data_IF_098077880632
#
_entry.id   IF_098077880632
#
_cell.length_a   1.000
_cell.length_b   1.000
_cell.length_c   1.000
_cell.angle_alpha   90.00
_cell.angle_beta   90.00
_cell.angle_gamma   90.00
#
_symmetry.space_group_name_H-M   'P 1'
#
loop_
_entity.id
_entity.type
_entity.pdbx_description
1 polymer ?
#
# COMPACT_ATOMS: atom_id res chain seq x y z
N UNK A 1 -4.55 -9.60 -20.06
CA UNK A 1 -3.05 -9.41 -20.01
C UNK A 1 -3.13 -8.37 -18.97
N UNK A 2 -2.21 -8.78 -18.19
CA UNK A 2 -1.99 -7.72 -17.16
C UNK A 2 -0.50 -7.23 -17.82
N UNK A 3 -1.41 -5.63 -17.72
CA UNK A 3 0.36 -4.84 -18.27
C UNK A 3 0.60 -4.30 -17.96
N UNK A 4 0.15 -3.99 -16.67
CA UNK A 4 0.62 -2.23 -15.50
C UNK A 4 2.05 -3.26 -14.70
N UNK A 5 2.88 -2.56 -14.79
CA UNK A 5 4.28 -2.60 -14.36
C UNK A 5 4.71 -1.54 -13.09
N UNK A 6 3.87 -2.16 -11.65
CA UNK A 6 4.51 -0.56 -10.63
C UNK A 6 5.52 0.12 -11.00
N UNK A 7 7.32 -0.91 -11.54
CA UNK A 7 8.48 -0.77 -11.53
C UNK A 7 8.34 0.46 -12.42
N UNK A 8 7.63 1.44 -12.86
CA UNK A 8 7.21 2.04 -13.75
C UNK A 8 7.10 3.72 -13.02
N UNK A 9 5.96 3.35 -11.82
CA UNK A 9 5.67 4.57 -10.61
C UNK A 9 6.34 4.60 -9.36
N UNK A 10 6.60 3.67 -9.45
CA UNK A 10 7.49 3.50 -7.56
C UNK A 10 8.27 4.94 -7.50
N UNK A 11 7.79 4.95 -6.22
CA UNK A 11 8.12 5.93 -5.52
C UNK A 11 7.65 7.41 -5.72
N UNK A 12 6.43 7.46 -6.57
CA UNK A 12 5.66 8.68 -6.90
C UNK A 12 4.99 9.22 -5.70
N UNK A 13 4.26 10.18 -6.21
CA UNK A 13 3.29 11.07 -4.64
C UNK A 13 2.51 9.85 -3.89
N UNK A 14 1.63 9.11 -4.95
CA UNK A 14 0.49 7.89 -4.17
C UNK A 14 0.71 6.87 -3.78
N UNK A 15 2.43 7.00 -3.96
CA UNK A 15 3.22 5.56 -3.34
C UNK A 15 3.65 6.05 -1.83
N UNK A 16 3.86 6.90 -1.68
CA UNK A 16 4.53 7.95 -0.27
C UNK A 16 3.23 8.08 0.26
N UNK A 17 2.21 8.43 -0.01
CA UNK A 17 0.98 8.63 0.47
C UNK A 17 1.07 6.75 1.12
N UNK A 18 0.37 6.15 0.34
CA UNK A 18 -0.08 4.63 0.79
C UNK A 18 1.08 3.95 1.65
N UNK A 19 2.69 3.87 1.45
CA UNK A 19 2.99 3.34 1.91
C UNK A 19 4.24 4.44 3.65
N UNK A 20 3.26 5.26 3.43
CA UNK A 20 3.38 6.53 4.99
C UNK A 20 2.42 6.09 5.49
N UNK A 21 1.01 5.99 5.40
CA UNK A 21 0.12 5.11 6.17
C UNK A 21 0.13 4.01 6.67
N UNK A 22 0.86 3.07 5.70
CA UNK A 22 1.24 1.55 5.76
C UNK A 22 1.89 1.03 7.17
N UNK A 23 3.12 1.89 6.50
CA UNK A 23 4.33 2.05 7.72
C UNK A 23 3.76 2.62 9.06
N UNK A 24 3.18 3.30 9.19
CA UNK A 24 2.17 3.92 10.26
C UNK A 24 1.55 3.00 11.21
N UNK A 25 0.46 1.96 10.49
CA UNK A 25 -0.21 1.41 10.69
C UNK A 25 0.36 0.41 11.41
N UNK A 26 1.72 -0.88 11.03
CA UNK A 26 2.57 -1.64 11.01
C UNK A 26 3.28 -1.35 12.50
N UNK A 27 3.76 0.08 12.58
CA UNK A 27 4.26 0.44 13.43
C UNK A 27 3.32 0.26 14.92
N UNK A 28 2.37 0.92 14.70
CA UNK A 28 0.87 1.29 15.51
C UNK A 28 0.97 -0.54 16.35
N UNK A 29 0.70 -1.17 15.36
CA UNK A 29 0.52 -2.98 15.55
C UNK A 29 1.40 -3.51 15.59
N UNK A 30 2.88 -2.93 15.76
CA UNK A 30 3.56 -4.19 16.19
C UNK A 30 4.37 -3.76 17.77
N UNK A 31 3.43 -2.60 18.45
CA UNK A 31 3.77 -2.15 19.64
C UNK A 31 2.80 -3.17 20.57
N UNK A 32 2.14 -3.52 20.56
CA UNK A 32 1.57 -5.31 21.08
C UNK A 32 2.20 -6.22 21.26
N UNK A 33 2.85 -6.64 21.97
CA UNK A 33 3.55 -7.99 22.02
C UNK A 33 2.69 -9.60 22.18
N UNK A 34 2.11 -9.17 20.63
CA UNK A 34 1.12 -10.14 20.55
C UNK A 34 1.42 -10.30 18.81
N UNK A 35 1.46 -11.63 18.20
CA UNK A 35 1.18 -11.46 16.80
C UNK A 35 0.27 -11.38 15.68
N UNK A 36 0.47 -11.02 14.59
CA UNK A 36 -0.55 -10.47 13.71
C UNK A 36 -0.20 -11.29 12.61
N UNK A 37 -1.00 -11.19 11.44
CA UNK A 37 -1.22 -11.53 10.40
C UNK A 37 -1.21 -10.28 9.38
N UNK A 38 -0.54 -10.07 8.43
CA UNK A 38 0.08 -9.03 7.35
C UNK A 38 -1.25 -9.81 6.13
N UNK A 39 -1.85 -9.15 5.30
CA UNK A 39 -2.12 -9.74 3.84
C UNK A 39 -2.20 -8.90 3.06
N UNK A 40 -1.65 -9.23 2.11
CA UNK A 40 -1.71 -8.35 0.72
C UNK A 40 -2.20 -8.96 -0.45
N UNK A 41 -3.42 -8.16 -1.58
CA UNK A 41 -3.90 -9.17 -2.23
C UNK A 41 -2.89 -8.59 -3.89
N UNK A 42 -2.21 -7.70 -3.78
CA UNK A 42 -1.09 -6.85 -5.20
C UNK A 42 -0.21 -6.39 -4.57
N UNK A 43 0.91 -7.68 -4.53
CA UNK A 43 1.76 -7.24 -4.07
C UNK A 43 3.07 -6.74 -4.99
N UNK A 44 2.85 -6.70 -5.80
CA UNK A 44 4.06 -6.36 -7.04
C UNK A 44 5.42 -7.09 -6.76
N UNK A 45 6.67 -6.45 -6.99
CA UNK A 45 7.80 -6.92 -6.75
C UNK A 45 8.25 -6.70 -5.66
N UNK A 46 8.24 -6.06 -4.51
CA UNK A 46 8.23 -5.93 -3.35
C UNK A 46 9.69 -4.45 -3.20
N UNK A 47 10.85 -4.84 -3.94
CA UNK A 47 11.78 -3.68 -4.26
C UNK A 47 11.77 -3.06 -5.53
N UNK A 48 11.74 -1.68 -5.68
CA UNK A 48 12.42 -0.56 -7.01
C UNK A 48 13.76 -0.05 -7.45
N UNK A 49 14.35 -0.82 -7.93
CA UNK A 49 15.73 0.73 -7.91
C UNK A 49 15.21 1.94 -8.98
N UNK A 50 15.19 2.87 -8.85
CA UNK A 50 14.85 3.93 -8.90
C UNK A 50 15.58 4.87 -9.96
N UNK A 51 17.10 4.20 -9.76
CA UNK A 51 18.13 4.12 -11.23
C UNK A 51 17.72 3.63 -12.39
N UNK A 52 16.86 2.79 -12.10
CA UNK A 52 16.31 1.42 -13.22
C UNK A 52 16.28 2.79 -14.19
N UNK A 53 15.91 2.12 -15.92
CA UNK A 53 15.85 2.87 -17.38
C UNK A 53 14.04 3.20 -16.86
N UNK A 54 14.06 1.70 -16.60
CA UNK A 54 12.45 2.27 -16.63
C UNK A 54 11.45 3.38 -15.20
N UNK A 55 12.25 3.16 -14.91
CA UNK A 55 12.06 4.28 -13.63
C UNK A 55 12.27 5.54 -13.69
N UNK A 56 13.31 5.77 -14.51
CA UNK A 56 13.62 7.35 -15.22
C UNK A 56 13.11 7.52 -16.51
N UNK A 57 12.30 6.44 -17.38
CA UNK A 57 11.56 6.90 -17.96
C UNK A 57 10.19 7.70 -17.79
N UNK A 58 9.74 7.67 -16.85
CA UNK A 58 8.78 8.51 -16.47
C UNK A 58 9.25 9.31 -15.46
N UNK A 59 9.91 9.58 -14.96
CA UNK A 59 10.33 10.26 -13.36
C UNK A 59 9.47 10.60 -12.44
N UNK A 60 8.55 9.67 -12.26
CA UNK A 60 7.58 10.04 -11.54
C UNK A 60 8.45 10.13 -9.78
N UNK A 61 9.25 8.89 -9.50
CA UNK A 61 10.15 9.42 -8.44
C UNK A 61 10.53 10.13 -7.68
N UNK A 62 10.86 10.95 -8.45
CA UNK A 62 11.58 12.69 -8.49
C UNK A 62 10.55 13.81 -7.86
N UNK A 63 9.61 13.59 -8.42
CA UNK A 63 7.92 13.90 -7.85
C UNK A 63 7.49 13.70 -6.63
N UNK A 64 7.72 11.52 -6.34
CA UNK A 64 7.36 12.13 -5.02
C UNK A 64 8.34 11.60 -3.99
N UNK A 65 8.85 10.37 -3.69
CA UNK A 65 10.33 10.04 -2.70
C UNK A 65 11.09 11.70 -2.90
N UNK A 66 11.73 11.89 -3.82
CA UNK A 66 12.74 12.12 -3.88
C UNK A 66 12.66 14.08 -3.90
N UNK A 67 11.13 14.60 -3.71
CA UNK A 67 10.69 16.09 -3.09
C UNK A 67 10.38 15.55 -1.51
N UNK A 68 9.11 14.48 -1.38
CA UNK A 68 8.87 14.48 -0.16
C UNK A 68 9.44 13.73 0.92
N UNK A 69 10.31 12.82 0.71
CA UNK A 69 11.34 12.29 2.01
C UNK A 69 11.40 13.31 3.29
N UNK A 70 11.92 14.39 2.46
CA UNK A 70 12.57 15.85 3.55
C UNK A 70 11.16 16.26 4.50
N UNK A 71 10.19 15.77 4.14
CA UNK A 71 9.29 16.74 4.67
C UNK A 71 8.76 15.68 5.97
N UNK A 72 8.94 14.14 6.22
CA UNK A 72 9.07 13.55 6.89
C UNK A 72 10.02 13.40 8.03
N UNK A 73 9.33 13.74 9.46
CA UNK A 73 10.49 13.66 10.87
C UNK A 73 11.08 12.37 10.67
N UNK A 74 12.60 12.40 10.90
CA UNK A 74 13.04 11.11 11.03
C UNK A 74 13.06 9.79 11.65
N UNK A 75 12.02 10.23 12.43
CA UNK A 75 11.35 8.95 12.96
C UNK A 75 9.99 8.94 12.69
N UNK A 76 9.59 9.19 11.87
CA UNK A 76 8.65 8.95 10.88
C UNK A 76 8.68 7.13 11.13
N UNK A 77 7.82 6.40 10.74
CA UNK A 77 7.78 4.82 11.17
C UNK A 77 8.33 4.72 9.20
N UNK A 78 7.65 5.02 8.27
CA UNK A 78 8.06 4.81 6.87
C UNK A 78 9.57 5.41 6.75
N UNK A 79 9.77 6.50 7.06
CA UNK A 79 10.97 7.22 7.10
C UNK A 79 12.10 6.02 7.02
N UNK A 80 12.18 5.58 8.93
CA UNK A 80 13.05 4.36 9.46
C UNK A 80 12.91 3.08 8.27
N UNK A 81 11.76 2.98 7.88
CA UNK A 81 11.68 1.77 6.82
C UNK A 81 12.53 2.05 5.41
N UNK A 82 12.18 3.01 4.61
CA UNK A 82 13.09 3.44 3.64
C UNK A 82 14.33 3.70 4.00
N UNK A 83 15.16 4.49 5.09
CA UNK A 83 16.52 4.62 5.50
C UNK A 83 17.07 3.05 5.23
N UNK A 84 16.34 2.12 6.29
CA UNK A 84 16.86 0.98 6.42
C UNK A 84 16.92 -0.13 5.33
N UNK A 85 15.42 0.08 4.12
CA UNK A 85 16.07 -0.42 3.28
C UNK A 85 16.78 -0.06 2.16
N UNK A 86 17.21 1.47 2.00
CA UNK A 86 18.61 1.89 1.44
C UNK A 86 19.65 1.54 2.02
N UNK A 87 20.03 1.09 3.56
CA UNK A 87 20.95 0.78 3.97
C UNK A 87 21.59 -0.94 3.33
N UNK A 88 20.33 -1.43 2.93
CA UNK A 88 20.42 -2.63 3.03
C UNK A 88 20.25 -3.06 1.33
N UNK A 89 19.98 -2.55 0.38
CA UNK A 89 19.58 -2.64 -0.83
C UNK A 89 20.76 -1.50 -1.69
N UNK A 90 21.24 -0.60 -1.08
CA UNK A 90 21.74 1.19 -1.97
C UNK A 90 20.48 2.12 -2.20
N UNK A 91 21.50 3.26 -2.01
CA UNK A 91 20.56 4.54 -2.01
C UNK A 91 19.71 4.61 -3.22
N UNK A 92 19.62 4.17 -3.85
CA UNK A 92 18.39 3.97 -4.99
C UNK A 92 17.12 3.40 -4.99
N UNK A 93 16.98 2.14 -3.69
CA UNK A 93 16.59 1.40 -3.19
C UNK A 93 15.30 2.27 -2.80
N UNK A 94 13.50 1.50 -3.77
CA UNK A 94 12.71 2.02 -3.23
C UNK A 94 11.93 0.97 -2.62
N UNK A 95 11.28 0.83 -0.88
CA UNK A 95 10.51 -0.84 -0.48
C UNK A 95 9.15 -0.38 -1.42
N UNK A 96 9.01 -1.07 -1.55
CA UNK A 96 6.95 -0.96 -2.27
C UNK A 96 6.60 -2.21 -0.71
N UNK A 97 5.08 -1.98 -0.35
CA UNK A 97 4.57 -2.49 0.57
C UNK A 97 4.76 -4.10 1.21
N UNK A 98 5.51 -4.94 0.11
CA UNK A 98 5.66 -6.30 0.97
C UNK A 98 6.97 -5.99 1.95
N UNK A 99 8.09 -4.99 0.63
CA UNK A 99 9.28 -5.05 1.96
C UNK A 99 9.62 -4.24 3.10
N UNK A 100 8.96 -3.27 3.03
CA UNK A 100 8.13 -2.11 4.03
C UNK A 100 7.57 -3.43 5.29
N UNK A 101 6.30 -4.24 4.88
CA UNK A 101 6.05 -5.18 5.77
C UNK A 101 7.18 -5.93 6.26
N UNK A 102 7.71 -6.31 5.61
CA UNK A 102 9.13 -7.22 5.96
C UNK A 102 10.24 -6.64 6.49
N UNK A 103 10.24 -5.40 6.84
CA UNK A 103 11.26 -4.80 7.67
C UNK A 103 10.75 -4.31 8.71
N UNK A 104 8.87 -4.15 9.09
CA UNK A 104 8.59 -3.68 9.90
C UNK A 104 8.01 -4.94 11.08
N UNK A 105 7.55 -5.73 10.42
CA UNK A 105 7.14 -6.94 11.28
C UNK A 105 7.88 -8.02 12.23
N UNK A 106 7.55 -8.30 12.96
CA UNK A 106 8.95 -9.14 13.65
C UNK A 106 8.10 -10.91 13.61
N UNK A 107 9.53 -11.83 13.80
CA UNK A 107 9.57 -12.62 13.63
C UNK A 107 8.37 -14.02 13.64
N UNK A 108 7.65 -13.36 14.68
CA UNK A 108 6.75 -13.86 15.43
C UNK A 108 5.15 -13.29 14.93
N UNK A 109 5.38 -12.47 13.74
CA UNK A 109 3.84 -12.12 12.27
C UNK A 109 4.26 -12.78 11.27
N UNK A 110 3.04 -13.09 10.86
CA UNK A 110 2.84 -13.82 9.78
C UNK A 110 2.76 -12.72 8.52
N UNK A 111 3.25 -12.21 6.92
CA UNK A 111 3.03 -12.41 5.90
C UNK A 111 2.74 -12.90 4.79
N UNK A 112 1.68 -12.96 4.24
CA UNK A 112 1.06 -13.38 2.99
C UNK A 112 0.35 -12.61 2.19
N UNK A 113 1.41 -12.77 0.47
CA UNK A 113 0.87 -11.61 -0.04
C UNK A 113 0.87 -12.67 -1.79
N UNK A 114 0.11 -11.92 -2.44
CA UNK A 114 -0.53 -12.29 -3.69
C UNK A 114 0.19 -11.64 -4.65
N UNK A 115 0.70 -12.14 -5.91
CA UNK A 115 0.99 -11.66 -6.99
C UNK A 115 0.86 -12.13 -8.21
N UNK A 116 -0.23 -11.99 -9.07
CA UNK A 116 -0.59 -12.87 -10.19
C UNK A 116 0.41 -12.43 -11.65
N UNK A 117 1.26 -11.64 -11.70
CA UNK A 117 1.79 -11.00 -12.64
C UNK A 117 3.57 -12.13 -12.32
N UNK A 118 3.65 -12.82 -13.69
CA UNK A 118 4.70 -13.95 -13.18
C UNK A 118 5.98 -13.29 -13.19
N UNK A 119 6.73 -12.21 -13.48
CA UNK A 119 8.14 -11.37 -13.39
C UNK A 119 7.66 -10.85 -12.23
N UNK A 120 6.33 -10.45 -11.73
CA UNK A 120 6.97 -9.27 -10.51
C UNK A 120 6.90 -10.62 -9.64
N UNK A 121 5.91 -11.32 -9.73
CA UNK A 121 6.21 -12.66 -8.64
C UNK A 121 7.67 -12.91 -8.13
N UNK A 122 8.14 -13.67 -9.52
CA UNK A 122 10.03 -13.97 -9.28
C UNK A 122 10.69 -12.83 -8.62
N UNK A 123 10.39 -11.33 -8.95
CA UNK A 123 11.46 -10.59 -8.05
C UNK A 123 10.69 -10.33 -6.93
N UNK A 124 9.32 -10.74 -6.58
CA UNK A 124 9.06 -10.62 -5.08
C UNK A 124 10.24 -11.59 -4.91
N UNK A 125 9.39 -12.87 -5.20
CA UNK A 125 10.36 -14.09 -3.98
C UNK A 125 11.54 -13.61 -3.96
N UNK A 126 12.73 -13.50 -5.26
CA UNK A 126 13.69 -13.12 -5.48
C UNK A 126 13.97 -12.00 -3.91
N UNK A 127 13.31 -10.61 -3.94
CA UNK A 127 13.77 -9.34 -3.01
C UNK A 127 13.40 -10.17 -1.39
N UNK A 128 12.29 -11.01 -1.59
CA UNK A 128 11.60 -11.62 -0.35
C UNK A 128 12.55 -12.73 0.47
N UNK A 129 13.42 -13.08 -0.46
CA UNK A 129 13.78 -14.72 0.10
C UNK A 129 14.55 -14.35 1.22
N UNK A 130 15.19 -13.79 2.13
CA UNK A 130 15.85 -13.54 3.88
C UNK A 130 14.49 -13.18 4.46
N UNK A 131 13.07 -13.65 4.02
CA UNK A 131 12.07 -12.92 5.13
C UNK A 131 11.09 -14.70 5.48
N UNK A 132 10.52 -14.36 6.14
CA UNK A 132 9.71 -15.73 6.56
C UNK A 132 8.08 -14.97 5.54
N UNK A 133 7.97 -15.01 4.51
CA UNK A 133 6.79 -14.53 4.13
C UNK A 133 6.56 -16.03 3.37
N UNK A 134 5.14 -15.81 2.97
CA UNK A 134 4.16 -16.72 2.12
C UNK A 134 3.86 -16.13 1.18
N UNK A 135 4.19 -16.13 -0.40
CA UNK A 135 4.35 -15.66 -1.95
C UNK A 135 3.40 -16.61 -2.56
N UNK A 136 2.02 -16.29 -3.27
CA UNK A 136 1.38 -17.06 -4.09
C UNK A 136 1.17 -16.09 -5.07
N UNK A 137 1.03 -17.09 -6.09
CA UNK A 137 1.02 -17.11 -7.67
C UNK A 137 -0.58 -16.93 -7.96
N UNK A 138 -1.15 -16.63 -7.01
CA UNK A 138 -3.32 -16.76 -7.38
C UNK A 138 -3.72 -14.93 -7.20
N UNK A 139 -5.32 -15.16 -7.20
CA UNK A 139 -6.07 -14.17 -7.13
C UNK A 139 -5.99 -14.28 -5.74
N UNK A 140 -5.23 -12.60 -5.84
CA UNK A 140 -5.22 -12.26 -4.06
C UNK A 140 -6.29 -11.97 -3.03
N UNK A 141 -7.43 -11.58 -3.84
CA UNK A 141 -8.88 -11.44 -2.86
C UNK A 141 -9.41 -12.92 -2.56
N UNK A 142 -9.58 -13.76 -3.53
CA UNK A 142 -9.72 -14.74 -3.49
C UNK A 142 -8.50 -15.39 -2.10
N UNK A 143 -6.92 -15.18 -1.70
CA UNK A 143 -6.18 -15.29 -1.09
C UNK A 143 -6.84 -15.24 0.20
N UNK A 144 -6.74 -13.35 0.27
CA UNK A 144 -7.30 -13.02 1.69
C UNK A 144 -8.29 -13.62 2.08
N UNK A 145 -9.21 -13.72 1.55
CA UNK A 145 -10.90 -14.21 1.65
C UNK A 145 -10.92 -15.88 2.52
N UNK A 146 -9.54 -16.85 2.10
CA UNK A 146 -8.95 -17.91 2.26
C UNK A 146 -8.76 -17.68 3.33
N UNK A 147 -7.62 -16.56 3.87
CA UNK A 147 -6.97 -16.56 5.18
C UNK A 147 -7.79 -16.05 6.77
N UNK A 148 -9.17 -15.04 5.97
CA UNK A 148 -9.93 -14.58 7.05
C UNK A 148 -10.94 -15.31 7.83
N UNK A 149 -10.87 -15.36 8.93
CA UNK A 149 -10.13 -14.47 9.79
C UNK A 149 -8.97 -15.27 10.68
N UNK A 150 -7.64 -14.56 10.18
CA UNK A 150 -6.43 -15.24 10.80
C UNK A 150 -6.70 -15.77 12.41
N UNK A 151 -5.30 -16.75 12.47
CA UNK A 151 -5.19 -17.08 13.84
C UNK A 151 -3.97 -16.54 14.39
N UNK A 152 -3.57 -15.44 15.37
CA UNK A 152 -5.15 -15.21 16.04
C UNK A 152 -5.53 -14.15 15.41
N UNK A 153 -6.79 -13.63 15.73
CA UNK A 153 -7.54 -12.75 14.67
C UNK A 153 -7.10 -11.26 15.09
N UNK A 154 -6.09 -11.14 14.57
CA UNK A 154 -5.27 -9.48 14.58
C UNK A 154 -4.42 -9.46 13.41
N UNK A 155 -4.40 -8.51 13.42
CA UNK A 155 -3.65 -7.77 11.81
C UNK A 155 -4.36 -7.23 10.50
N UNK A 156 -3.94 -6.82 9.45
CA UNK A 156 -4.44 -6.18 8.20
C UNK A 156 -4.39 -6.44 7.15
N UNK A 157 -5.58 -6.48 6.47
CA UNK A 157 -5.41 -6.69 4.67
C UNK A 157 -4.68 -5.41 4.31
N UNK A 158 -4.24 -5.04 3.20
CA UNK A 158 -3.82 -4.32 1.95
C UNK A 158 -4.81 -4.88 0.67
N UNK A 159 -5.10 -3.89 0.47
CA UNK A 159 -5.80 -4.05 -1.27
C UNK A 159 -5.30 -3.20 -1.92
N UNK A 160 -4.28 -3.11 -2.77
CA UNK A 160 -3.83 -2.08 -3.78
C UNK A 160 -3.73 -2.66 -5.24
N UNK A 161 -4.73 -2.54 -6.16
CA UNK A 161 -4.87 -2.88 -7.23
C UNK A 161 -4.14 -2.51 -8.31
N UNK A 162 -3.69 -2.70 -9.52
CA UNK A 162 -3.18 -1.16 -10.63
C UNK A 162 -4.72 -0.69 -10.75
N UNK A 163 -5.55 -0.92 -11.00
CA UNK A 163 -6.97 -0.59 -11.49
C UNK A 163 -7.17 -0.40 -12.95
N UNK A 164 -6.32 -1.66 -13.50
CA UNK A 164 -6.20 -1.69 -14.96
C UNK A 164 -7.81 -2.20 -15.07
N UNK A 165 -8.27 -3.48 -14.61
CA UNK A 165 -9.81 -3.83 -14.75
C UNK A 165 -10.89 -3.09 -14.51
N UNK A 166 -11.32 -2.16 -15.30
CA UNK A 166 -12.55 -1.79 -14.97
C UNK A 166 -13.65 -2.46 -13.70
N UNK A 167 -13.85 -3.50 -13.84
CA UNK A 167 -14.75 -4.06 -13.21
C UNK A 167 -14.38 -4.00 -11.91
N UNK A 168 -13.69 -4.21 -11.16
CA UNK A 168 -13.10 -4.30 -9.87
C UNK A 168 -13.19 -2.90 -9.05
N UNK A 169 -13.65 -1.47 -9.87
CA UNK A 169 -14.55 -0.90 -8.88
C UNK A 169 -15.57 -1.22 -8.71
N UNK A 170 -16.07 -2.29 -9.06
CA UNK A 170 -17.88 -3.45 -8.44
C UNK A 170 -16.76 -4.37 -7.26
N UNK A 171 -16.26 -4.50 -8.10
CA UNK A 171 -16.23 -6.19 -7.09
C UNK A 171 -15.74 -6.12 -6.14
N UNK A 172 -14.33 -5.11 -5.85
CA UNK A 172 -13.53 -4.57 -4.55
C UNK A 172 -14.71 -4.08 -4.01
N UNK A 173 -15.18 -3.54 -3.55
CA UNK A 173 -16.12 -2.77 -2.39
C UNK A 173 -16.63 -4.07 -2.10
N UNK A 174 -17.35 -5.27 -2.89
CA UNK A 174 -18.28 -6.64 -2.11
C UNK A 174 -16.94 -7.28 -1.29
N UNK A 175 -15.52 -7.25 -1.71
CA UNK A 175 -14.08 -8.44 -1.37
C UNK A 175 -14.09 -7.51 0.23
N UNK A 176 -13.71 -6.36 -0.29
CA UNK A 176 -14.36 -5.32 1.26
C UNK A 176 -15.20 -5.99 2.20
N UNK A 177 -16.78 -5.58 2.28
CA UNK A 177 -17.92 -6.50 2.62
C UNK A 177 -17.55 -7.92 3.53
N UNK A 178 -17.14 -8.67 2.39
CA UNK A 178 -17.27 -10.04 2.33
C UNK A 178 -15.27 -10.28 3.63
N UNK A 179 -14.42 -9.64 3.64
CA UNK A 179 -13.47 -9.67 4.37
C UNK A 179 -14.20 -9.15 5.97
N UNK A 180 -14.77 -7.69 5.89
CA UNK A 180 -14.93 -7.40 7.30
C UNK A 180 -16.09 -7.86 7.93
N UNK A 181 -17.24 -8.83 7.05
CA UNK A 181 -18.02 -9.76 7.83
C UNK A 181 -17.32 -10.92 8.46
N UNK A 182 -16.47 -11.32 7.71
CA UNK A 182 -15.21 -13.25 8.37
C UNK A 182 -14.74 -12.06 8.96
N UNK A 183 -13.92 -11.23 9.56
CA UNK A 183 -13.50 -11.05 10.61
C UNK A 183 -13.65 -9.32 10.59
N UNK A 184 -14.44 -9.13 11.57
CA UNK A 184 -15.21 -7.95 11.56
C UNK A 184 -14.18 -6.76 12.95
N UNK A 185 -13.03 -7.45 13.13
CA UNK A 185 -11.75 -6.88 13.86
C UNK A 185 -10.80 -6.50 13.21
N UNK A 186 -10.72 -7.25 11.92
CA UNK A 186 -9.59 -6.85 11.50
C UNK A 186 -9.17 -5.35 10.49
N UNK A 187 -8.20 -5.41 10.64
CA UNK A 187 -8.12 -3.42 9.82
C UNK A 187 -8.15 -3.98 8.23
N UNK A 188 -8.89 -3.31 6.82
CA UNK A 188 -8.68 -3.76 6.08
C UNK A 188 -8.45 -2.08 4.85
N UNK A 189 -7.49 -2.44 4.79
CA UNK A 189 -7.19 -0.62 3.79
C UNK A 189 -7.03 -0.94 2.35
N UNK A 190 -7.97 -0.17 1.73
CA UNK A 190 -7.61 -0.15 0.16
C UNK A 190 -7.59 1.20 0.05
N UNK A 191 -6.19 1.18 -1.27
CA UNK A 191 -5.65 2.54 -1.75
C UNK A 191 -6.54 2.38 -3.38
N UNK A 192 -6.86 3.63 -3.95
CA UNK A 192 -7.42 4.09 -4.62
C UNK A 192 -6.84 5.01 -5.52
N UNK A 193 -6.69 5.44 -6.63
CA UNK A 193 -6.42 6.53 -7.37
C UNK A 193 -7.88 7.50 -7.65
N UNK A 194 -7.59 9.19 -7.60
CA UNK A 194 -8.34 9.38 -7.67
C UNK A 194 -8.24 10.44 -9.02
N UNK A 195 -9.30 9.89 -10.09
CA UNK A 195 -8.90 10.05 -11.48
C UNK A 195 -10.06 11.45 -11.49
N UNK A 196 -9.52 12.03 -13.27
CA UNK A 196 -9.75 13.14 -13.43
C UNK A 196 -11.53 12.77 -13.59
N UNK A 197 -11.50 11.36 -14.15
CA UNK A 197 -13.26 10.50 -14.59
C UNK A 197 -14.14 10.81 -13.63
N UNK A 198 -13.70 10.04 -12.44
CA UNK A 198 -14.68 10.01 -11.02
C UNK A 198 -15.02 8.83 -10.58
N UNK A 199 -14.21 7.58 -11.37
CA UNK A 199 -14.39 6.15 -11.76
C UNK A 199 -14.55 5.54 -9.84
N UNK A 200 -13.74 6.16 -9.23
CA UNK A 200 -13.66 5.79 -7.72
C UNK A 200 -14.84 6.79 -7.20
N UNK A 201 -15.91 7.19 -7.50
CA UNK A 201 -16.81 7.80 -6.80
C UNK A 201 -17.98 7.25 -6.69
N UNK A 202 -18.51 6.51 -7.18
CA UNK A 202 -19.60 5.48 -7.02
C UNK A 202 -19.32 4.35 -5.53
N UNK A 203 -17.85 3.55 -6.29
CA UNK A 203 -17.09 2.62 -5.29
C UNK A 203 -17.25 3.63 -3.95
N UNK A 204 -16.52 4.49 -3.76
CA UNK A 204 -16.60 5.18 -2.72
C UNK A 204 -17.95 5.50 -1.95
N UNK A 205 -19.00 5.50 -2.33
CA UNK A 205 -20.35 5.64 -2.09
C UNK A 205 -20.73 5.19 -1.03
N UNK A 206 -20.71 3.77 -1.93
CA UNK A 206 -21.11 2.63 -1.72
C UNK A 206 -20.14 2.45 -0.02
N UNK A 207 -18.74 1.88 -0.22
CA UNK A 207 -18.17 1.71 1.07
C UNK A 207 -18.02 2.97 2.25
N UNK A 208 -18.25 3.86 1.53
CA UNK A 208 -18.61 4.78 2.90
C UNK A 208 -20.22 4.70 3.42
N UNK A 209 -21.13 4.12 2.78
CA UNK A 209 -22.39 4.21 3.26
C UNK A 209 -22.14 2.87 4.34
N UNK A 210 -21.49 1.41 3.64
CA UNK A 210 -21.49 0.57 4.24
C UNK A 210 -20.59 0.58 5.54
N UNK A 211 -19.56 1.04 5.68
CA UNK A 211 -18.87 1.73 7.10
C UNK A 211 -18.19 2.95 7.17
N UNK A 212 -19.39 3.60 7.88
CA UNK A 212 -19.90 4.59 8.00
C UNK A 212 -18.29 5.30 8.93
N UNK A 213 -18.00 4.56 9.93
CA UNK A 213 -16.65 5.11 11.04
C UNK A 213 -15.56 4.53 10.09
N UNK A 214 -15.52 4.02 9.22
CA UNK A 214 -13.69 4.08 8.27
C UNK A 214 -13.45 5.29 7.87
N UNK A 215 -11.89 5.13 7.82
CA UNK A 215 -11.04 6.74 7.62
C UNK A 215 -11.13 6.47 6.05
N UNK A 216 -11.66 7.45 5.72
CA UNK A 216 -11.27 8.28 4.10
C UNK A 216 -10.53 9.09 4.29
N UNK A 217 -9.38 8.69 3.94
CA UNK A 217 -7.68 10.03 3.69
C UNK A 217 -7.44 9.86 2.07
N UNK A 218 -7.67 11.38 1.35
CA UNK A 218 -7.30 11.43 0.20
C UNK A 218 -6.84 12.55 0.07
N UNK A 219 -5.21 12.39 -0.75
CA UNK A 219 -4.62 13.31 -0.72
C UNK A 219 -4.66 13.96 -2.07
N UNK A 220 -4.33 15.11 -2.91
CA UNK A 220 -4.37 15.80 -4.32
C UNK A 220 -2.83 16.38 -4.77
N UNK A 221 -2.23 15.44 -5.55
CA UNK A 221 -1.31 16.09 -6.11
C UNK A 221 -0.95 16.61 -7.99
N UNK A 222 -0.24 17.73 -8.40
CA UNK A 222 -0.53 17.34 -9.35
C UNK A 222 0.44 16.35 -10.28
N UNK A 223 -0.42 16.49 -11.59
CA UNK A 223 -0.22 14.98 -12.54
C UNK A 223 1.64 15.13 -12.57
N UNK A 224 1.53 13.94 -12.19
CA UNK A 224 3.56 13.81 -12.31
C UNK A 224 3.65 13.72 -13.44
N UNK A 225 2.77 14.03 -14.96
CA UNK A 225 3.26 13.97 -16.12
C UNK A 225 2.32 14.81 -17.49
N UNK A 226 2.17 15.20 -18.15
CA UNK A 226 1.37 16.06 -19.39
C UNK A 226 0.29 14.00 -19.38
N UNK A 227 -1.06 14.52 -19.50
CA UNK A 227 -1.88 13.45 -20.21
C UNK A 227 -2.02 12.40 -19.25
N UNK A 228 -1.51 12.78 -17.88
CA UNK A 228 -1.66 11.72 -16.83
C UNK A 228 -2.98 11.78 -15.83
N UNK A 229 -3.80 10.75 -15.80
CA UNK A 229 -5.50 10.97 -15.49
C UNK A 229 -5.21 11.03 -13.93
N UNK A 230 -4.21 10.61 -13.14
CA UNK A 230 -4.56 10.53 -11.51
C UNK A 230 -4.10 11.98 -11.31
N UNK A 231 -4.53 12.49 -10.28
CA UNK A 231 -4.54 13.39 -9.64
C UNK A 231 -5.01 14.04 -7.71
N UNK A 232 -4.44 12.66 -7.55
CA UNK A 232 -4.43 12.49 -6.06
C UNK A 232 -4.67 10.79 -5.87
N UNK A 233 -4.46 10.18 -4.63
CA UNK A 233 -4.48 9.15 -4.10
C UNK A 233 -5.02 8.94 -2.89
N UNK A 234 -6.05 7.99 -2.74
CA UNK A 234 -7.06 8.07 -1.76
C UNK A 234 -6.59 6.58 -1.03
N UNK A 235 -6.52 6.29 0.70
CA UNK A 235 -6.89 5.53 1.26
C UNK A 235 -8.27 5.29 2.42
N UNK A 236 -8.89 3.98 2.16
CA UNK A 236 -10.34 3.91 2.97
C UNK A 236 -9.75 2.82 3.55
N UNK A 237 -9.57 2.88 5.17
CA UNK A 237 -9.61 2.10 6.29
C UNK A 237 -10.50 1.96 7.07
N UNK A 238 -11.57 0.14 7.16
CA UNK A 238 -12.11 -0.09 8.16
C UNK A 238 -11.70 -0.56 9.42
N UNK A 239 -12.30 -0.18 10.30
CA UNK A 239 -11.34 -0.46 12.31
C UNK A 239 -9.92 0.13 11.99
N UNK A 240 -10.10 1.78 11.57
CA UNK A 240 -8.83 2.12 11.76
C UNK A 240 -7.80 2.30 13.02
N UNK A 241 -7.04 2.05 13.22
CA UNK A 241 -6.27 2.11 14.31
C UNK A 241 -6.55 3.55 15.05
N UNK A 242 -6.34 3.55 16.20
CA UNK A 242 -6.39 4.87 17.50
C UNK A 242 -5.11 5.28 16.92
N UNK A 243 -5.21 6.88 16.58
CA UNK A 243 -4.17 7.71 16.19
C UNK A 243 -4.03 7.98 14.45
N UNK A 244 -4.96 7.06 13.72
CA UNK A 244 -4.91 7.20 12.60
C UNK A 244 -5.05 8.53 11.83
N UNK A 245 -6.20 8.67 12.42
CA UNK A 245 -6.77 10.33 11.78
C UNK A 245 -6.12 11.56 11.96
N UNK A 246 -5.15 11.12 12.91
CA UNK A 246 -4.09 12.37 13.45
C UNK A 246 -3.00 12.39 12.22
N UNK A 247 -2.68 11.58 12.66
CA UNK A 247 -1.40 10.74 11.49
C UNK A 247 -1.92 11.28 9.84
N UNK A 248 -2.88 11.10 9.65
CA UNK A 248 -3.36 11.68 8.49
C UNK A 248 -3.40 13.02 7.88
N UNK A 249 -3.99 13.48 8.93
CA UNK A 249 -3.47 15.14 9.18
C UNK A 249 -1.83 15.61 8.69
N UNK A 250 -1.15 14.81 9.66
CA UNK A 250 0.10 15.54 9.40
C UNK A 250 0.70 15.12 7.91
N UNK A 251 0.32 13.82 7.16
CA UNK A 251 0.79 13.56 5.92
C UNK A 251 0.39 14.21 5.06
N UNK A 252 -1.10 14.72 5.06
CA UNK A 252 -2.09 15.90 4.17
C UNK A 252 -1.03 16.92 4.39
N UNK A 253 -0.19 17.60 5.66
CA UNK A 253 0.22 18.70 5.59
C UNK A 253 1.57 18.47 4.87
N UNK A 254 2.33 17.46 4.49
CA UNK A 254 3.20 17.34 3.34
C UNK A 254 2.95 17.43 2.25
N UNK A 255 2.11 16.87 1.84
CA UNK A 255 0.97 16.71 0.52
C UNK A 255 1.07 18.25 -0.40
N UNK A 256 0.89 19.41 0.72
CA UNK A 256 0.37 20.75 0.92
C UNK A 256 1.81 21.54 0.36
N UNK A 257 2.88 20.99 0.99
CA UNK A 257 4.01 22.30 1.31
C UNK A 257 4.95 22.18 0.00
N UNK A 258 4.02 23.04 -0.32
CA UNK A 258 5.41 23.96 -2.11
C UNK A 258 6.45 23.40 -1.82
N UNK A 259 7.40 22.64 -2.39
CA UNK A 259 8.69 22.24 -2.97
C UNK A 259 8.92 22.57 -4.29
#
# INVERSE_FOLDING_TARGET
>A
MLSYQHLYHAGNPADVHKHAVLAWILDYLTRKDKPLSYIETHAGRGLYDLSSPESLKTGEAAQGVGRMERHFAPDHPWRRLLDRARDLKGADAYPGSPFLAALALRESDRIHLAELHPQEHRALSYHLAPYDVSIRAEDGIAMALSLTPPTPRRGMVLIDPSWEVKTEYDSIPKAVEDLVRKWNVGIVALWYPLLLSGAHLPMMARLSAAFPEALRHEVRFPPVREGHRMVGSGLFVVNPPWGLAEETTRITAIFRQKG
#
